data_IF_345260773024
#
_entry.id   IF_345260773024
#
_cell.length_a   1.000
_cell.length_b   1.000
_cell.length_c   1.000
_cell.angle_alpha   90.00
_cell.angle_beta   90.00
_cell.angle_gamma   90.00
#
_symmetry.space_group_name_H-M   'P 1'
#
loop_
_entity.id
_entity.type
_entity.pdbx_description
1 polymer ?
#
# COMPACT_ATOMS: atom_id res chain seq x y z
N UNK A 1 -0.72 16.24 5.37
CA UNK A 1 1.15 16.25 5.56
C UNK A 1 1.27 15.02 4.55
N UNK A 2 2.08 14.54 3.58
CA UNK A 2 2.77 13.92 3.02
C UNK A 2 4.20 13.29 3.35
N UNK A 3 4.10 12.07 3.53
CA UNK A 3 5.27 11.25 4.21
C UNK A 3 5.56 10.06 3.44
N UNK A 4 7.14 10.04 3.12
CA UNK A 4 7.58 8.81 2.48
C UNK A 4 8.15 7.77 3.82
N UNK A 5 7.86 6.36 3.23
CA UNK A 5 8.63 5.68 4.16
C UNK A 5 9.85 4.98 3.65
N UNK A 6 10.86 4.92 4.36
CA UNK A 6 12.50 4.04 4.08
C UNK A 6 12.50 2.86 4.46
N UNK A 7 12.39 1.73 4.26
CA UNK A 7 12.51 0.60 4.92
C UNK A 7 13.90 -0.01 4.23
N UNK A 8 14.77 -0.62 5.35
CA UNK A 8 16.61 -0.59 4.91
C UNK A 8 16.77 -2.12 5.40
N UNK A 9 17.03 -2.89 4.32
CA UNK A 9 17.38 -4.70 4.85
C UNK A 9 17.62 -5.24 3.64
N UNK A 10 18.66 -5.61 3.52
CA UNK A 10 18.82 -6.55 2.06
C UNK A 10 17.95 -7.76 2.18
N UNK A 11 17.60 -8.64 3.21
CA UNK A 11 16.60 -9.89 3.82
C UNK A 11 15.01 -9.15 2.90
N UNK A 12 14.74 -7.92 3.21
CA UNK A 12 13.50 -7.88 2.43
C UNK A 12 13.71 -7.39 1.10
N UNK A 13 14.78 -7.38 0.03
CA UNK A 13 15.28 -7.09 -1.12
C UNK A 13 15.49 -8.64 -1.74
N UNK A 14 15.38 -9.22 -0.71
CA UNK A 14 16.10 -11.02 -0.98
C UNK A 14 14.61 -11.59 -1.03
N UNK A 15 13.74 -11.04 -0.34
CA UNK A 15 12.20 -11.99 -0.36
C UNK A 15 12.49 -12.86 0.93
N UNK A 16 12.96 -12.87 1.84
CA UNK A 16 13.36 -14.09 3.17
C UNK A 16 11.96 -13.31 3.70
N UNK A 17 11.94 -12.04 4.03
CA UNK A 17 11.08 -11.58 4.99
C UNK A 17 9.96 -10.83 4.15
N UNK A 18 8.72 -10.88 4.41
CA UNK A 18 7.90 -9.52 3.78
C UNK A 18 7.96 -8.64 4.68
N UNK A 19 7.80 -7.37 3.99
CA UNK A 19 8.13 -6.03 4.60
C UNK A 19 6.70 -5.48 5.21
N UNK A 20 6.54 -6.05 6.62
CA UNK A 20 5.12 -5.70 7.37
C UNK A 20 5.10 -4.69 7.74
N UNK A 21 6.42 -3.81 8.24
CA UNK A 21 6.61 -2.72 8.41
C UNK A 21 6.14 -1.48 7.43
N UNK A 22 6.64 -1.37 6.36
CA UNK A 22 6.16 -0.45 5.25
C UNK A 22 4.51 -0.46 5.51
N UNK A 23 3.61 -2.36 5.63
CA UNK A 23 2.55 -1.72 5.34
C UNK A 23 1.71 -1.54 6.47
N UNK A 24 2.44 -1.68 8.26
CA UNK A 24 1.54 -1.25 9.21
C UNK A 24 2.17 0.15 9.77
N UNK A 25 3.24 1.14 9.02
CA UNK A 25 3.45 1.94 8.67
C UNK A 25 2.71 2.87 7.99
N UNK A 26 2.37 2.38 6.64
CA UNK A 26 1.13 2.98 6.10
C UNK A 26 0.33 3.17 6.24
N UNK A 27 -0.75 2.48 7.26
CA UNK A 27 -2.20 2.47 7.38
C UNK A 27 -1.74 3.08 8.63
N UNK A 28 -1.07 3.06 9.79
CA UNK A 28 -1.32 3.87 11.13
C UNK A 28 -1.27 5.25 10.28
N UNK A 29 -0.11 5.92 9.99
CA UNK A 29 -0.06 6.91 9.22
C UNK A 29 -1.01 7.55 8.23
N UNK A 30 -1.89 6.45 7.44
CA UNK A 30 -3.39 6.87 6.82
C UNK A 30 -4.06 6.94 8.18
N UNK A 31 -4.16 6.66 9.28
CA UNK A 31 -5.13 6.18 10.24
C UNK A 31 -4.87 7.57 11.35
N UNK A 32 -4.11 8.28 11.61
CA UNK A 32 -3.39 9.82 11.38
C UNK A 32 -4.18 10.47 10.45
N UNK A 33 -4.09 10.45 9.77
CA UNK A 33 -4.79 11.86 8.64
C UNK A 33 -3.21 11.59 7.54
N UNK A 34 -2.45 11.43 7.70
CA UNK A 34 -1.27 11.36 6.62
C UNK A 34 -1.64 11.01 5.57
N UNK A 35 -1.05 11.69 4.20
CA UNK A 35 -0.81 10.42 3.25
C UNK A 35 0.68 10.31 2.82
N UNK A 36 0.48 8.45 2.85
CA UNK A 36 1.85 8.40 2.44
C UNK A 36 2.22 8.29 0.67
N UNK A 37 3.42 9.04 0.63
CA UNK A 37 3.06 9.46 -0.68
C UNK A 37 4.49 8.26 -1.55
N UNK A 38 5.39 8.00 -0.87
CA UNK A 38 6.22 6.68 -1.22
C UNK A 38 6.80 5.91 -0.06
N UNK A 39 6.58 5.02 -0.76
CA UNK A 39 7.16 3.76 -0.23
C UNK A 39 8.76 3.16 -0.88
N UNK A 40 9.76 2.91 -0.24
CA UNK A 40 10.95 2.13 -1.22
C UNK A 40 11.86 1.27 -0.05
N UNK A 41 12.12 0.31 -0.23
CA UNK A 41 13.08 -0.12 0.34
C UNK A 41 14.21 -0.63 -0.49
N UNK A 42 15.24 -0.22 0.64
CA UNK A 42 16.92 -0.13 -0.15
C UNK A 42 17.66 -1.10 0.54
N UNK A 43 18.67 -1.44 0.19
CA UNK A 43 19.89 -2.46 0.75
C UNK A 43 20.58 -1.98 1.78
N UNK A 44 21.07 -2.29 2.89
CA UNK A 44 22.40 -1.77 4.06
C UNK A 44 23.32 -1.82 3.42
N UNK A 45 23.31 -0.23 2.24
CA UNK A 45 24.83 0.42 2.12
C UNK A 45 24.04 1.45 1.90
N UNK A 46 25.63 2.28 2.90
CA UNK A 46 25.38 3.72 3.04
C UNK A 46 24.86 4.55 2.25
N UNK A 47 25.59 4.80 1.12
CA UNK A 47 25.60 5.93 0.21
C UNK A 47 23.93 5.86 -0.48
N UNK A 48 23.83 4.79 -0.50
CA UNK A 48 22.20 4.53 -1.04
C UNK A 48 21.35 5.38 -0.31
N UNK A 49 21.48 5.18 1.08
CA UNK A 49 20.31 5.18 2.27
C UNK A 49 20.81 6.87 2.43
N UNK A 50 21.90 7.12 2.53
CA UNK A 50 22.41 8.66 2.38
C UNK A 50 21.71 9.60 1.26
N UNK A 51 21.68 8.99 -0.03
CA UNK A 51 21.28 9.79 -1.31
C UNK A 51 19.49 9.51 -1.39
N UNK A 52 18.86 8.55 -0.79
CA UNK A 52 17.25 8.78 -0.34
C UNK A 52 17.37 9.46 0.39
N UNK A 53 18.00 9.52 1.62
CA UNK A 53 17.34 10.76 3.19
C UNK A 53 17.45 11.78 2.51
N UNK A 54 18.70 12.59 1.61
CA UNK A 54 19.32 13.40 0.93
C UNK A 54 18.50 14.25 0.04
N UNK A 55 17.55 13.42 -0.94
CA UNK A 55 16.20 13.43 -1.58
C UNK A 55 15.42 14.00 -0.68
N UNK A 56 14.96 13.15 -0.06
CA UNK A 56 13.89 12.79 0.79
C UNK A 56 13.01 13.71 1.60
N UNK A 57 14.44 14.28 2.28
CA UNK A 57 13.91 15.39 2.94
C UNK A 57 13.90 16.67 2.97
N UNK A 58 13.80 17.29 1.67
CA UNK A 58 13.22 18.04 0.69
C UNK A 58 12.04 17.87 -0.24
N UNK A 59 11.63 16.94 -0.08
CA UNK A 59 10.67 16.26 -1.12
C UNK A 59 9.23 16.36 -0.24
N UNK A 60 9.09 15.86 0.92
CA UNK A 60 8.33 15.25 1.54
C UNK A 60 8.13 16.21 3.22
N UNK A 61 7.12 16.30 3.64
CA UNK A 61 6.66 17.14 5.33
C UNK A 61 7.51 16.29 6.23
N UNK A 62 7.66 14.68 5.91
CA UNK A 62 8.19 13.81 6.25
C UNK A 62 8.76 12.35 5.97
N UNK A 63 9.69 11.81 6.27
CA UNK A 63 10.78 10.81 6.44
C UNK A 63 10.37 9.77 7.12
N UNK A 64 10.08 8.49 7.15
CA UNK A 64 9.96 7.95 8.56
C UNK A 64 11.18 6.65 7.98
N UNK A 65 12.33 6.06 8.19
CA UNK A 65 13.05 5.14 7.85
C UNK A 65 13.22 3.96 9.57
N UNK A 66 13.36 2.67 8.65
CA UNK A 66 12.95 1.75 9.49
C UNK A 66 14.03 0.61 9.19
N UNK A 67 14.76 -0.37 10.03
CA UNK A 67 15.62 -0.82 9.95
C UNK A 67 17.41 -0.84 10.01
N UNK A 68 18.39 -2.04 10.12
CA UNK A 68 19.45 -1.06 10.31
C UNK A 68 19.82 -0.38 11.54
N UNK A 69 19.61 -0.67 12.79
CA UNK A 69 20.12 0.02 13.97
C UNK A 69 20.10 -0.69 15.05
N UNK A 70 21.02 -2.55 14.62
CA UNK A 70 21.18 -3.20 15.54
C UNK A 70 22.48 -2.68 15.88
N UNK A 71 23.53 -3.75 16.10
CA UNK A 71 25.04 -3.87 16.48
C UNK A 71 25.40 -4.74 15.40
N UNK A 72 25.11 -5.28 14.20
CA UNK A 72 25.83 -6.10 13.82
C UNK A 72 26.54 -5.27 12.26
N UNK A 73 27.53 -5.26 11.46
CA UNK A 73 28.13 -4.22 10.50
C UNK A 73 27.75 -4.09 9.72
N UNK A 74 26.30 -4.70 8.97
CA UNK A 74 25.28 -3.79 8.25
C UNK A 74 24.13 -2.76 8.78
N UNK A 75 24.63 -3.12 10.55
CA UNK A 75 23.39 -2.06 10.98
C UNK A 75 23.90 -0.57 10.57
N UNK A 76 23.92 0.27 9.82
CA UNK A 76 24.70 1.11 9.23
C UNK A 76 23.37 2.56 9.06
N UNK A 77 22.49 1.76 9.24
CA UNK A 77 21.03 3.35 9.00
C UNK A 77 21.12 4.53 9.45
N UNK A 78 21.53 4.48 10.92
CA UNK A 78 21.73 5.70 11.70
C UNK A 78 23.32 6.90 11.26
N UNK A 79 23.58 6.21 10.94
CA UNK A 79 25.56 6.44 10.21
C UNK A 79 24.66 7.40 8.84
N UNK A 80 24.69 6.47 8.04
CA UNK A 80 23.95 7.03 6.95
C UNK A 80 22.80 8.13 6.74
N UNK A 81 21.99 8.40 7.66
CA UNK A 81 21.00 8.87 7.68
C UNK A 81 21.85 10.56 8.07
N UNK A 82 22.25 10.27 8.95
CA UNK A 82 23.66 11.61 9.61
C UNK A 82 23.98 11.85 8.03
N UNK A 83 24.89 11.61 7.49
CA UNK A 83 25.51 12.06 6.22
C UNK A 83 24.12 12.23 5.20
N UNK A 84 23.10 11.58 5.35
CA UNK A 84 22.41 11.64 4.36
C UNK A 84 21.72 13.60 5.02
N UNK A 85 21.61 13.94 5.97
CA UNK A 85 21.28 15.24 6.59
C UNK A 85 22.28 16.05 6.45
N UNK A 86 23.88 15.73 6.15
CA UNK A 86 25.13 16.86 6.18
C UNK A 86 24.97 16.76 7.56
N UNK A 87 25.18 16.08 8.50
CA UNK A 87 25.38 16.39 10.25
C UNK A 87 26.22 15.09 10.46
N UNK A 88 26.93 15.78 11.64
CA UNK A 88 27.63 14.73 12.53
C UNK A 88 26.86 13.59 12.51
N UNK A 89 27.17 12.62 12.81
CA UNK A 89 27.21 11.04 13.53
C UNK A 89 27.95 10.95 15.01
N UNK A 90 27.28 11.59 16.13
CA UNK A 90 27.67 12.07 17.49
C UNK A 90 26.87 11.37 18.43
N UNK A 91 27.15 10.72 19.31
CA UNK A 91 26.96 10.36 20.38
C UNK A 91 25.66 11.10 21.74
N UNK A 92 24.78 10.67 21.12
CA UNK A 92 23.90 11.49 21.91
C UNK A 92 24.04 11.07 23.82
N UNK A 93 23.51 11.96 24.67
CA UNK A 93 24.14 11.60 26.14
C UNK A 93 22.55 10.73 26.80
N UNK A 94 21.69 11.25 26.14
CA UNK A 94 20.07 10.92 26.53
C UNK A 94 19.99 9.48 25.88
N UNK A 95 20.17 9.40 24.66
CA UNK A 95 19.93 7.86 24.21
C UNK A 95 21.59 6.75 24.85
N UNK A 96 22.84 6.88 25.56
CA UNK A 96 23.29 6.63 25.79
C UNK A 96 23.14 6.03 27.40
N UNK A 97 22.49 7.31 28.22
CA UNK A 97 21.96 6.46 29.36
C UNK A 97 20.44 5.49 29.24
N UNK A 98 19.96 5.40 28.16
CA UNK A 98 18.98 4.43 27.94
C UNK A 98 19.47 3.19 27.62
N UNK A 99 20.65 3.41 26.72
CA UNK A 99 21.40 1.94 25.98
C UNK A 99 21.62 1.29 27.66
N UNK A 100 22.78 1.98 28.16
CA UNK A 100 23.21 1.63 29.27
C UNK A 100 22.15 1.16 30.38
N UNK A 101 21.23 1.94 30.61
CA UNK A 101 19.84 1.15 31.59
C UNK A 101 19.63 -0.44 30.53
N UNK A 102 19.15 -0.21 29.64
CA UNK A 102 18.22 -1.27 28.94
C UNK A 102 19.90 -2.62 28.88
N UNK A 103 20.99 -2.19 28.85
CA UNK A 103 22.38 -3.63 28.45
C UNK A 103 21.86 -3.93 30.27
N UNK A 104 22.12 -3.18 31.36
CA UNK A 104 21.73 -3.93 32.78
C UNK A 104 20.78 -4.50 32.98
N UNK A 105 19.49 -4.23 32.36
CA UNK A 105 18.39 -4.97 32.89
C UNK A 105 18.80 -6.28 32.00
N UNK A 106 19.29 -6.32 30.81
CA UNK A 106 19.17 -7.18 30.09
C UNK A 106 20.74 -8.36 30.82
N UNK A 107 21.16 -8.05 30.95
CA UNK A 107 22.63 -8.15 31.36
C UNK A 107 21.72 -9.34 33.51
N UNK A 108 20.99 -8.60 34.07
CA UNK A 108 20.31 -8.90 34.83
C UNK A 108 19.57 -10.41 34.85
N UNK A 109 18.21 -10.33 33.59
CA UNK A 109 17.76 -11.29 32.23
C UNK A 109 18.48 -12.66 32.44
N UNK A 110 20.04 -12.40 31.97
CA UNK A 110 20.95 -13.07 31.18
C UNK A 110 22.37 -12.93 32.00
N UNK A 111 22.43 -13.21 33.12
CA UNK A 111 23.69 -13.38 33.51
C UNK A 111 25.18 -13.78 33.01
N UNK A 112 24.62 -14.91 32.14
CA UNK A 112 25.45 -15.55 31.38
C UNK A 112 25.94 -15.45 30.07
N UNK A 113 25.28 -14.02 29.53
CA UNK A 113 25.54 -13.66 28.02
C UNK A 113 26.68 -13.28 28.15
N UNK A 114 27.61 -13.37 26.96
CA UNK A 114 28.81 -12.82 26.63
C UNK A 114 28.54 -12.05 25.79
N UNK A 115 28.57 -10.53 25.87
CA UNK A 115 28.10 -9.45 24.85
C UNK A 115 28.94 -8.36 25.03
N UNK A 116 30.21 -7.91 23.76
CA UNK A 116 30.51 -6.63 23.88
C UNK A 116 29.29 -5.82 23.25
N UNK A 117 28.73 -4.89 23.67
CA UNK A 117 27.76 -4.06 23.30
C UNK A 117 28.31 -2.64 23.54
N UNK A 118 28.70 -1.87 22.14
CA UNK A 118 29.05 -0.61 22.35
C UNK A 118 28.10 0.68 22.36
N UNK A 119 28.19 1.18 23.63
CA UNK A 119 27.06 2.09 23.91
C UNK A 119 27.14 2.68 23.18
N UNK A 120 28.20 3.32 22.95
CA UNK A 120 28.33 4.78 21.92
C UNK A 120 27.87 4.40 20.35
N UNK A 121 27.87 3.30 19.89
CA UNK A 121 27.34 3.08 18.72
C UNK A 121 25.75 3.15 18.27
N UNK A 122 25.32 2.32 19.90
CA UNK A 122 23.61 2.30 19.96
C UNK A 122 23.43 4.27 20.05
N UNK A 123 24.12 4.66 20.95
CA UNK A 123 23.63 6.36 21.24
C UNK A 123 24.15 7.17 20.42
N UNK A 124 24.74 6.95 19.48
CA UNK A 124 24.91 7.59 17.92
C UNK A 124 24.16 7.91 17.43
N UNK A 125 23.47 9.13 17.17
CA UNK A 125 22.72 9.63 16.05
C UNK A 125 23.22 10.62 15.15
N UNK A 126 22.34 11.53 14.51
CA UNK A 126 22.78 12.56 13.48
C UNK A 126 22.79 13.94 14.55
N UNK A 127 23.70 14.93 14.77
CA UNK A 127 23.52 15.63 15.68
C UNK A 127 22.48 16.74 15.75
N UNK A 128 21.75 17.44 16.85
CA UNK A 128 20.58 17.49 17.15
C UNK A 128 19.84 16.90 17.21
N UNK A 129 19.47 15.41 17.52
CA UNK A 129 18.40 14.51 16.77
C UNK A 129 17.66 14.36 18.23
N UNK A 130 16.39 14.68 18.19
CA UNK A 130 15.30 14.08 19.43
C UNK A 130 15.36 12.78 19.67
N UNK A 131 15.69 12.44 20.58
CA UNK A 131 16.15 10.60 20.75
C UNK A 131 14.34 9.98 20.96
N UNK A 132 14.04 9.42 20.46
CA UNK A 132 13.26 8.32 20.55
C UNK A 132 12.96 7.13 21.13
N UNK A 133 12.40 6.93 22.45
CA UNK A 133 12.53 5.62 23.59
C UNK A 133 12.41 4.87 22.93
N UNK A 134 13.26 3.64 23.29
CA UNK A 134 12.49 2.33 22.45
C UNK A 134 12.72 1.68 24.59
N UNK A 135 11.03 1.12 24.90
CA UNK A 135 11.06 0.72 26.09
C UNK A 135 11.10 -0.76 25.64
N UNK A 136 11.32 -1.56 24.28
CA UNK A 136 11.57 -2.82 24.19
C UNK A 136 12.47 -3.48 23.73
N UNK A 137 13.52 -2.53 23.32
CA UNK A 137 14.90 -2.93 23.03
C UNK A 137 15.50 -2.15 23.29
N UNK A 138 17.27 -2.59 22.53
CA UNK A 138 18.34 -2.03 23.16
C UNK A 138 18.73 -0.50 22.05
N UNK A 139 18.18 -0.16 20.67
CA UNK A 139 18.48 0.29 19.79
C UNK A 139 17.33 2.03 20.24
N UNK A 140 17.78 2.52 20.98
CA UNK A 140 16.83 3.69 20.47
C UNK A 140 16.49 4.44 19.00
N UNK A 141 15.29 5.04 18.74
CA UNK A 141 14.81 5.63 17.34
C UNK A 141 15.77 6.92 17.58
N UNK A 142 15.28 8.12 16.39
CA UNK A 142 15.69 9.63 16.35
C UNK A 142 14.71 10.05 16.01
N UNK A 143 14.72 11.39 15.86
CA UNK A 143 14.32 12.47 15.09
C UNK A 143 15.48 12.81 14.81
N UNK A 144 15.63 13.08 13.59
CA UNK A 144 16.57 14.46 13.06
C UNK A 144 16.03 15.78 11.76
N UNK A 145 15.27 16.94 12.15
CA UNK A 145 14.99 17.68 11.54
C UNK A 145 13.36 16.91 11.30
N UNK A 146 12.88 16.22 9.77
CA UNK A 146 11.53 15.91 9.49
C UNK A 146 11.67 14.31 9.26
N UNK A 147 12.95 13.66 9.69
CA UNK A 147 13.47 12.51 9.63
C UNK A 147 13.11 11.62 11.21
N UNK A 148 12.49 10.31 10.33
CA UNK A 148 12.30 9.77 11.60
C UNK A 148 12.89 8.66 11.38
N UNK A 149 14.06 8.22 12.53
CA UNK A 149 14.41 6.32 12.52
C UNK A 149 14.49 5.40 13.14
N UNK A 150 13.54 4.67 12.87
CA UNK A 150 12.70 3.74 13.96
C UNK A 150 13.83 1.94 13.75
N UNK A 151 13.68 1.35 14.87
CA UNK A 151 13.96 0.06 14.52
C UNK A 151 13.33 -0.72 13.41
N UNK A 152 14.08 -2.10 13.57
CA UNK A 152 13.66 -2.94 12.12
C UNK A 152 12.52 -3.91 12.75
N UNK A 153 12.71 -3.97 14.37
CA UNK A 153 12.02 -5.07 14.99
C UNK A 153 10.44 -4.50 14.96
N UNK A 154 9.66 -5.01 14.74
CA UNK A 154 8.14 -5.17 14.78
C UNK A 154 7.43 -4.44 16.23
N UNK A 155 8.04 -5.46 16.95
CA UNK A 155 8.01 -4.85 18.36
C UNK A 155 8.58 -4.04 18.97
N UNK A 156 9.14 -3.16 18.74
CA UNK A 156 9.98 -1.79 18.86
C UNK A 156 9.64 -0.69 18.16
N UNK A 157 9.64 -1.43 16.85
CA UNK A 157 9.17 -0.38 16.08
C UNK A 157 8.19 0.14 16.42
N UNK A 158 6.59 -0.19 16.42
CA UNK A 158 5.37 0.03 16.51
C UNK A 158 5.01 0.93 17.91
N UNK A 159 5.88 0.46 19.37
CA UNK A 159 5.78 1.17 20.31
C UNK A 159 6.21 2.76 20.38
N UNK A 160 7.35 2.77 19.87
CA UNK A 160 8.51 4.43 19.08
C UNK A 160 6.96 4.95 18.77
N UNK A 161 6.54 4.64 17.61
CA UNK A 161 5.85 5.12 16.35
C UNK A 161 4.41 5.61 17.06
N UNK A 162 4.27 4.62 17.61
CA UNK A 162 2.93 5.29 18.66
C UNK A 162 3.09 6.40 19.59
N UNK A 163 3.88 6.59 20.08
CA UNK A 163 4.51 7.68 20.90
C UNK A 163 4.51 9.22 19.97
N UNK A 164 4.93 8.91 19.05
CA UNK A 164 4.98 10.21 17.92
C UNK A 164 3.61 10.53 17.06
N UNK A 165 2.81 8.97 16.92
CA UNK A 165 1.75 9.00 15.82
C UNK A 165 1.08 10.39 15.63
N UNK A 166 0.97 11.34 16.72
CA UNK A 166 -0.23 12.76 17.04
C UNK A 166 1.07 13.84 15.94
N UNK A 167 1.97 13.43 15.76
CA UNK A 167 2.79 14.60 15.18
C UNK A 167 2.35 14.29 13.88
N UNK A 168 2.01 13.25 13.08
CA UNK A 168 1.82 13.31 11.70
C UNK A 168 0.06 13.16 11.50
N UNK A 169 -0.64 14.14 12.88
CA UNK A 169 -2.19 14.20 12.77
C UNK A 169 -2.31 14.80 11.55
N UNK A 170 -3.68 14.86 10.48
CA UNK A 170 -4.05 16.16 9.79
C UNK A 170 -5.23 15.69 9.66
N UNK A 171 -6.04 17.01 9.27
CA UNK A 171 -7.51 17.08 9.12
C UNK A 171 -7.76 16.20 8.03
N UNK A 172 -7.26 14.79 7.67
CA UNK A 172 -7.62 14.63 6.24
C UNK A 172 -8.60 12.90 7.04
N UNK A 173 -9.84 12.85 7.10
CA UNK A 173 -10.45 11.54 6.94
C UNK A 173 -10.75 10.51 5.85
N UNK A 174 -11.37 9.49 6.26
CA UNK A 174 -12.10 8.69 5.34
C UNK A 174 -13.04 7.57 5.87
N UNK A 175 -13.94 7.31 4.16
CA UNK A 175 -15.21 7.01 4.62
C UNK A 175 -14.92 5.35 3.68
N UNK A 176 -15.66 4.16 4.74
CA UNK A 176 -15.67 2.80 3.66
C UNK A 176 -16.79 2.22 3.46
N UNK A 177 -17.03 1.57 2.28
CA UNK A 177 -18.40 0.84 1.92
C UNK A 177 -18.07 -0.32 0.90
N UNK A 178 -18.56 -1.34 0.57
CA UNK A 178 -18.64 -2.12 -0.14
C UNK A 178 -19.47 -2.37 -1.26
N UNK A 179 -18.96 -3.02 -2.50
CA UNK A 179 -19.86 -3.42 -3.19
C UNK A 179 -19.65 -4.66 -3.68
N UNK A 180 -20.64 -5.11 -3.79
CA UNK A 180 -21.35 -6.60 -4.46
C UNK A 180 -21.29 -6.81 -5.90
N UNK A 181 -19.52 -6.25 -6.43
CA UNK A 181 -19.58 -6.30 -8.22
C UNK A 181 -18.40 -6.23 -8.31
N UNK A 182 -17.67 -6.84 -9.52
CA UNK A 182 -16.66 -6.14 -9.84
C UNK A 182 -16.09 -4.81 -9.90
N UNK A 183 -14.86 -4.58 -9.56
CA UNK A 183 -14.62 -3.31 -9.67
C UNK A 183 -14.79 -2.47 -11.00
N UNK A 184 -14.63 -3.42 -12.24
CA UNK A 184 -15.02 -2.44 -13.21
C UNK A 184 -16.58 -2.36 -13.55
N UNK A 185 -17.74 -2.39 -12.52
CA UNK A 185 -19.03 -2.05 -12.59
C UNK A 185 -19.54 -0.58 -11.42
N UNK A 186 -18.19 -0.04 -11.05
CA UNK A 186 -18.32 1.24 -10.30
C UNK A 186 -17.67 1.86 -10.66
N UNK A 187 -15.94 1.44 -11.43
CA UNK A 187 -14.88 2.41 -11.97
C UNK A 187 -15.52 3.63 -12.47
N UNK A 188 -16.58 3.68 -13.25
CA UNK A 188 -17.22 4.83 -13.89
C UNK A 188 -17.17 5.70 -12.97
N UNK A 189 -18.39 5.59 -11.64
CA UNK A 189 -18.57 6.69 -10.70
C UNK A 189 -17.45 7.09 -10.05
N UNK A 190 -16.58 6.27 -9.61
CA UNK A 190 -15.72 5.87 -9.03
C UNK A 190 -15.02 7.31 -9.44
N UNK A 191 -14.87 7.28 -10.80
CA UNK A 191 -14.09 8.54 -11.35
C UNK A 191 -14.71 9.51 -11.56
N UNK A 192 -16.01 9.92 -11.69
CA UNK A 192 -16.83 10.85 -11.57
C UNK A 192 -16.33 11.26 -10.08
N UNK A 193 -16.82 10.61 -9.13
CA UNK A 193 -16.85 11.09 -7.68
C UNK A 193 -15.33 11.80 -7.34
N UNK A 194 -14.31 11.49 -7.80
CA UNK A 194 -12.89 11.93 -7.45
C UNK A 194 -12.93 13.09 -8.33
N UNK A 195 -13.08 13.22 -9.56
CA UNK A 195 -13.15 14.75 -9.76
C UNK A 195 -14.08 15.64 -9.66
N UNK A 196 -14.67 15.05 -9.13
CA UNK A 196 -16.01 16.25 -9.40
C UNK A 196 -16.04 16.61 -7.77
N UNK A 197 -15.51 16.12 -6.68
CA UNK A 197 -15.55 16.41 -5.26
C UNK A 197 -13.78 16.37 -4.68
N UNK A 198 -13.27 16.28 -5.92
CA UNK A 198 -11.79 16.39 -5.42
C UNK A 198 -11.43 15.22 -4.24
N UNK A 199 -12.11 14.32 -3.89
CA UNK A 199 -11.45 12.96 -3.58
C UNK A 199 -10.80 12.45 -3.71
N UNK A 200 -10.16 11.50 -3.02
CA UNK A 200 -9.37 10.57 -3.86
C UNK A 200 -10.12 9.49 -3.28
N UNK A 201 -10.28 8.42 -4.46
CA UNK A 201 -10.74 7.49 -4.51
C UNK A 201 -9.80 6.11 -4.33
N UNK A 202 -9.57 5.01 -3.47
CA UNK A 202 -9.46 3.79 -3.87
C UNK A 202 -10.21 2.60 -3.73
N UNK A 203 -9.87 1.22 -4.73
CA UNK A 203 -10.96 0.71 -4.74
C UNK A 203 -9.91 -0.65 -4.35
N UNK A 204 -10.47 -2.00 -3.73
CA UNK A 204 -9.62 -3.08 -3.38
C UNK A 204 -10.34 -4.20 -3.64
N UNK A 205 -10.29 -4.66 -4.72
CA UNK A 205 -11.57 -6.03 -5.19
C UNK A 205 -10.78 -7.21 -4.93
N UNK A 206 -11.95 -8.02 -3.95
CA UNK A 206 -11.40 -8.97 -3.44
C UNK A 206 -12.28 -10.39 -4.23
N UNK A 207 -10.71 -11.15 -4.35
CA UNK A 207 -11.38 -12.14 -5.51
C UNK A 207 -12.00 -13.62 -4.20
N UNK A 208 -14.07 -13.22 -4.87
CA UNK A 208 -14.79 -14.21 -4.30
C UNK A 208 -15.49 -13.18 -3.42
N UNK A 209 -14.96 -12.14 -2.44
CA UNK A 209 -15.23 -11.05 -1.49
C UNK A 209 -16.29 -10.15 -2.66
N UNK A 210 -17.07 -8.80 -1.47
CA UNK A 210 -16.94 -7.70 -2.20
C UNK A 210 -16.24 -6.77 -2.72
N UNK A 211 -16.16 -6.15 -3.24
CA UNK A 211 -15.13 -5.08 -3.21
C UNK A 211 -15.18 -4.06 -2.45
N UNK A 212 -14.27 -3.75 -1.77
CA UNK A 212 -13.89 -2.38 -0.77
C UNK A 212 -14.01 -1.55 -1.33
N UNK A 213 -14.25 -0.27 -1.14
CA UNK A 213 -14.27 1.77 -1.81
C UNK A 213 -14.03 2.12 -0.50
N UNK A 214 -12.56 2.97 -1.04
CA UNK A 214 -12.59 3.84 0.07
C UNK A 214 -12.46 4.98 -0.61
N UNK A 215 -13.24 6.10 0.20
CA UNK A 215 -12.92 7.90 -0.09
C UNK A 215 -12.47 8.44 0.78
N UNK A 216 -11.35 9.46 0.60
CA UNK A 216 -10.13 10.25 1.48
C UNK A 216 -10.53 11.59 1.31
N UNK A 217 -10.58 12.83 1.99
CA UNK A 217 -10.90 14.30 1.94
C UNK A 217 -10.28 14.95 3.26
N UNK A 218 -10.00 16.14 3.14
CA UNK A 218 -10.04 16.71 4.03
C UNK A 218 -10.92 17.45 4.76
N UNK A 219 -12.00 17.57 3.94
CA UNK A 219 -13.22 18.23 4.58
C UNK A 219 -14.35 17.09 4.00
N UNK A 220 -14.74 16.98 6.14
CA UNK A 220 -15.58 15.91 5.80
C UNK A 220 -16.95 15.84 5.19
N UNK A 221 -17.42 17.36 5.19
CA UNK A 221 -19.18 17.39 4.54
C UNK A 221 -19.14 17.09 2.83
N UNK A 222 -17.77 17.85 2.17
CA UNK A 222 -17.52 17.48 1.14
C UNK A 222 -17.26 15.65 0.83
N UNK A 223 -16.62 15.12 1.78
CA UNK A 223 -16.26 13.54 1.84
C UNK A 223 -17.63 12.93 2.34
N UNK A 224 -19.03 13.15 3.08
CA UNK A 224 -19.96 12.63 3.04
C UNK A 224 -20.94 13.08 1.62
N UNK A 225 -21.06 14.06 1.18
CA UNK A 225 -21.38 14.42 -0.38
C UNK A 225 -21.13 13.52 -0.85
N UNK A 226 -19.52 13.25 -1.00
CA UNK A 226 -19.18 12.54 -2.44
C UNK A 226 -19.10 11.06 -1.99
N UNK A 227 -19.80 10.57 -0.52
CA UNK A 227 -20.15 8.81 -0.71
C UNK A 227 -21.38 8.96 -0.68
N UNK A 228 -22.34 10.00 -0.29
CA UNK A 228 -23.84 10.12 -0.81
C UNK A 228 -24.22 10.19 -2.11
N UNK A 229 -23.48 10.68 -2.92
CA UNK A 229 -23.31 10.76 -4.19
C UNK A 229 -23.19 9.37 -4.90
N UNK A 230 -22.15 8.48 -4.38
CA UNK A 230 -21.79 7.64 -4.97
C UNK A 230 -23.20 6.64 -4.60
N UNK A 231 -23.24 6.52 -3.47
CA UNK A 231 -24.90 5.39 -3.17
C UNK A 231 -26.17 6.23 -4.07
N UNK A 232 -26.22 7.32 -4.36
CA UNK A 232 -27.28 7.48 -5.29
C UNK A 232 -27.04 7.27 -6.62
N UNK A 233 -25.88 7.01 -7.38
CA UNK A 233 -25.48 6.74 -8.43
C UNK A 233 -24.91 5.15 -8.74
N UNK A 234 -24.55 4.68 -7.91
CA UNK A 234 -24.51 3.38 -8.45
C UNK A 234 -25.49 2.24 -8.59
N UNK A 235 -25.18 1.70 -9.92
CA UNK A 235 -25.62 0.64 -10.63
C UNK A 235 -25.69 -1.08 -9.93
N UNK A 236 -24.91 -1.18 -8.70
CA UNK A 236 -24.33 -2.19 -8.32
C UNK A 236 -25.32 -1.63 -6.56
N UNK A 237 -25.75 -2.71 -5.78
CA UNK A 237 -25.40 -2.98 -4.77
C UNK A 237 -24.78 -2.62 -3.81
N UNK A 238 -24.67 -1.65 -2.93
CA UNK A 238 -23.77 -1.29 -1.69
C UNK A 238 -23.81 -1.55 -0.34
N UNK A 239 -23.13 -1.63 0.09
CA UNK A 239 -23.12 -2.33 1.77
C UNK A 239 -22.13 -1.14 2.46
N UNK A 240 -22.89 -1.37 4.02
CA UNK A 240 -21.55 -0.23 4.73
C UNK A 240 -20.63 -1.32 5.62
N UNK A 241 -20.46 -2.71 5.07
CA UNK A 241 -19.56 -3.73 5.63
C UNK A 241 -19.52 -4.46 5.09
N UNK A 242 -18.61 -5.42 4.87
CA UNK A 242 -17.85 -7.12 4.46
C UNK A 242 -19.52 -8.10 4.75
N UNK A 243 -19.66 -8.09 5.91
CA UNK A 243 -20.27 -9.04 6.74
C UNK A 243 -21.75 -8.39 6.24
N UNK A 244 -22.33 -7.35 6.08
CA UNK A 244 -23.33 -6.65 5.21
C UNK A 244 -23.86 -7.54 3.78
N UNK A 245 -23.01 -7.14 3.16
CA UNK A 245 -22.57 -8.10 1.80
C UNK A 245 -22.78 -9.21 1.86
N UNK A 246 -21.52 -9.99 2.72
CA UNK A 246 -22.06 -11.91 2.44
C UNK A 246 -23.74 -11.90 3.14
N UNK A 247 -23.89 -11.49 4.09
CA UNK A 247 -25.50 -11.70 4.87
C UNK A 247 -26.20 -11.56 3.46
N UNK A 248 -26.37 -10.66 2.66
CA UNK A 248 -27.15 -10.21 1.04
C UNK A 248 -26.96 -11.77 0.11
N UNK A 249 -25.82 -11.69 -0.53
CA UNK A 249 -25.28 -13.01 -0.93
C UNK A 249 -25.81 -13.80 -0.66
N UNK A 250 -26.05 -14.63 0.70
CA UNK A 250 -26.34 -15.62 1.42
C UNK A 250 -28.01 -15.54 1.41
N UNK A 251 -28.77 -14.48 1.71
CA UNK A 251 -30.44 -14.59 1.22
C UNK A 251 -30.78 -14.26 0.18
N UNK A 252 -30.02 -14.05 -0.96
CA UNK A 252 -30.31 -13.71 -2.66
C UNK A 252 -30.15 -15.59 -3.16
N UNK A 253 -28.70 -16.36 -2.22
CA UNK A 253 -28.71 -18.07 -3.09
C UNK A 253 -30.23 -18.75 -2.22
N UNK A 254 -30.34 -17.89 -1.06
CA UNK A 254 -31.82 -19.00 -0.72
C UNK A 254 -33.21 -18.50 -1.25
N UNK A 255 -33.02 -17.26 -1.61
CA UNK A 255 -34.10 -17.22 -2.29
C UNK A 255 -34.10 -17.48 -3.46
N UNK A 256 -33.08 -17.98 -4.49
CA UNK A 256 -33.13 -18.28 -5.10
C UNK A 256 -33.33 -19.97 -5.56
N UNK A 257 -32.79 -20.79 -4.24
CA UNK A 257 -33.07 -22.11 -4.06
C UNK A 257 -34.71 -22.25 -3.51
N UNK A 258 -35.02 -21.27 -3.24
CA UNK A 258 -37.00 -21.43 -2.88
C UNK A 258 -37.75 -20.92 -4.07
N UNK A 259 -37.68 -20.05 -4.64
CA UNK A 259 -38.05 -19.82 -6.28
C UNK A 259 -37.95 -21.03 -7.42
N UNK A 260 -37.11 -22.43 -7.02
CA UNK A 260 -37.59 -23.25 -8.00
C UNK A 260 -38.62 -24.13 -7.70
N UNK A 261 -39.24 -23.53 -6.53
CA UNK A 261 -40.20 -24.98 -6.15
C UNK A 261 -41.62 -24.81 -6.35
N UNK A 262 -42.44 -23.69 -7.36
CA UNK A 262 -43.66 -23.32 -7.46
C UNK A 262 -43.84 -24.10 -8.32
N UNK A 263 -45.15 -25.10 -8.77
CA UNK A 263 -45.77 -25.88 -9.45
C UNK A 263 -46.68 -24.46 -10.61
N UNK A 264 -46.55 -24.67 -11.38
CA UNK A 264 -47.26 -23.77 -12.81
C UNK A 264 -48.25 -24.56 -12.51
N UNK A 265 -49.60 -24.13 -11.84
CA UNK A 265 -51.11 -24.44 -12.12
C UNK A 265 -51.75 -23.81 -13.67
N UNK A 266 -51.28 -24.42 -14.77
CA UNK A 266 -52.30 -24.06 -16.00
C UNK A 266 -52.77 -25.31 -16.72
N UNK A 267 -53.18 -26.33 -16.67
CA UNK A 267 -53.58 -26.80 -17.61
C UNK A 267 -54.64 -27.31 -17.28
N UNK A 268 -55.38 -27.00 -17.55
CA UNK A 268 -57.10 -26.80 -17.68
C UNK A 268 -57.35 -26.75 -19.24
N UNK A 269 -57.16 -26.36 -20.04
CA UNK A 269 -58.21 -26.88 -21.52
C UNK A 269 -58.01 -27.65 -22.65
N UNK A 270 -58.09 -29.13 -23.01
CA UNK A 270 -58.43 -30.13 -23.19
C UNK A 270 -59.11 -29.98 -24.14
N UNK A 271 -58.97 -29.96 -25.82
CA UNK A 271 -59.64 -30.61 -26.88
C UNK A 271 -61.46 -29.83 -27.34
N UNK A 272 -61.10 -29.46 -28.66
CA UNK A 272 -61.82 -29.46 -29.76
C UNK A 272 -61.22 -29.07 -30.84
N UNK A 273 -60.14 -30.08 -31.04
CA UNK A 273 -60.11 -30.72 -32.94
C UNK A 273 -61.05 -31.17 -33.76
N UNK A 274 -61.14 -30.16 -34.61
CA UNK A 274 -61.56 -30.88 -35.95
C UNK A 274 -60.71 -31.15 -37.43
N UNK A 275 -60.55 -32.32 -37.69
CA UNK A 275 -60.03 -32.52 -38.85
C UNK A 275 -60.24 -32.20 -39.87
N UNK A 276 -58.81 -31.87 -41.23
CA UNK A 276 -59.11 -32.20 -42.54
C UNK A 276 -57.61 -32.38 -43.06
N UNK A 277 -57.03 -33.49 -44.03
CA UNK A 277 -56.32 -33.47 -44.91
C UNK A 277 -55.44 -33.02 -44.91
N UNK A 278 -54.20 -33.34 -45.38
CA UNK A 278 -53.64 -34.27 -46.57
C UNK A 278 -53.41 -33.03 -47.79
N UNK A 279 -52.71 -32.59 -47.78
CA UNK A 279 -51.18 -33.79 -49.10
C UNK A 279 -50.27 -32.54 -49.47
N UNK A 280 -49.30 -32.67 -50.44
CA UNK A 280 -48.19 -32.52 -50.78
C UNK A 280 -47.08 -31.42 -50.20
N UNK A 281 -46.04 -31.91 -50.49
CA UNK A 281 -45.37 -32.81 -52.05
C UNK A 281 -44.35 -31.86 -52.01
N UNK A 282 -42.84 -32.20 -52.22
CA UNK A 282 -41.48 -31.82 -51.84
C UNK A 282 -40.92 -31.34 -52.87
N UNK A 283 -39.97 -30.71 -52.68
CA UNK A 283 -38.26 -30.18 -54.05
C UNK A 283 -37.66 -29.54 -52.79
N UNK A 284 -36.43 -30.56 -53.20
CA UNK A 284 -34.62 -30.21 -52.77
C UNK A 284 -34.16 -29.10 -53.73
N UNK A 285 -33.91 -27.93 -53.62
CA UNK A 285 -32.83 -27.84 -54.90
C UNK A 285 -31.41 -27.10 -53.82
N UNK A 286 -30.23 -27.76 -54.24
CA UNK A 286 -29.38 -27.21 -53.75
C UNK A 286 -28.10 -26.10 -55.00
N UNK A 287 -27.46 -25.22 -53.89
CA UNK A 287 -26.42 -24.49 -54.65
C UNK A 287 -26.29 -23.34 -53.45
N UNK A 288 -25.19 -23.20 -53.07
CA UNK A 288 -23.15 -23.91 -53.47
C UNK A 288 -23.22 -22.34 -54.29
N UNK A 289 -22.38 -21.40 -53.29
CA UNK A 289 -21.03 -20.10 -53.77
C UNK A 289 -20.40 -20.18 -52.80
N UNK A 290 -19.17 -20.54 -52.72
CA UNK A 290 -18.22 -19.76 -51.92
C UNK A 290 -17.33 -18.83 -52.85
N UNK A 291 -17.60 -17.59 -52.57
CA UNK A 291 -15.64 -16.66 -52.24
C UNK A 291 -15.94 -16.22 -51.04
N UNK A 292 -14.44 -15.99 -50.32
CA UNK A 292 -13.43 -15.59 -50.67
C UNK A 292 -12.49 -14.55 -49.49
N UNK A 293 -11.58 -14.75 -49.18
CA UNK A 293 -11.40 -14.21 -47.69
C UNK A 293 -10.37 -12.99 -48.54
N UNK A 294 -9.98 -12.16 -47.21
CA UNK A 294 -9.21 -11.50 -47.29
C UNK A 294 -8.73 -10.90 -45.69
N UNK A 295 -7.45 -11.19 -45.40
CA UNK A 295 -7.01 -10.73 -44.21
C UNK A 295 -6.02 -9.27 -44.04
N UNK A 296 -5.82 -8.43 -42.37
CA UNK A 296 -6.10 -7.33 -42.42
C UNK A 296 -4.59 -7.00 -42.51
N UNK A 297 -3.97 -5.57 -43.01
CA UNK A 297 -2.72 -5.08 -42.58
C UNK A 297 -2.53 -4.66 -41.75
N UNK A 298 -1.41 -4.46 -41.03
CA UNK A 298 -1.13 -3.80 -39.74
C UNK A 298 -0.12 -2.72 -40.23
N UNK A 299 -0.72 -1.22 -39.49
CA UNK A 299 0.07 0.01 -39.50
C UNK A 299 1.07 -0.01 -38.25
N UNK A 300 2.59 0.14 -38.76
CA UNK A 300 3.71 0.57 -38.23
C UNK A 300 4.20 1.71 -37.98
N UNK A 301 4.52 2.23 -36.56
CA UNK A 301 5.31 3.10 -36.05
C UNK A 301 4.88 3.81 -34.68
N UNK A 302 5.82 4.01 -33.54
CA UNK A 302 6.85 4.67 -33.49
C UNK A 302 7.41 4.31 -32.44
N UNK A 303 8.35 3.91 -32.23
CA UNK A 303 9.31 3.79 -30.78
C UNK A 303 10.22 4.16 -30.31
N UNK A 304 10.58 5.22 -29.26
CA UNK A 304 11.86 5.74 -29.29
C UNK A 304 12.78 5.05 -28.21
N UNK A 305 13.88 4.90 -29.00
CA UNK A 305 14.97 4.30 -28.68
C UNK A 305 16.00 5.54 -27.14
N UNK A 306 15.73 5.15 -26.04
CA UNK A 306 16.59 5.74 -25.37
C UNK A 306 18.09 5.44 -25.52
N UNK A 307 18.91 6.16 -25.15
CA UNK A 307 20.53 6.05 -25.32
C UNK A 307 21.05 6.75 -24.69
N UNK A 308 22.30 6.50 -23.57
CA UNK A 308 22.87 7.02 -22.55
C UNK A 308 24.09 7.52 -22.88
N UNK A 309 24.30 8.65 -22.98
CA UNK A 309 25.72 8.99 -23.46
C UNK A 309 26.39 9.30 -21.80
N UNK A 310 27.41 8.35 -22.04
CA UNK A 310 29.07 8.52 -21.42
C UNK A 310 30.01 9.19 -21.88
N UNK A 311 30.86 10.46 -20.67
CA UNK A 311 31.12 11.37 -21.20
C UNK A 311 32.23 11.24 -20.25
N UNK A 312 33.71 10.17 -20.21
CA UNK A 312 34.92 9.79 -19.70
C UNK A 312 35.74 11.33 -20.29
N UNK A 313 36.60 11.84 -18.93
CA UNK A 313 37.24 12.93 -19.28
C UNK A 313 38.79 12.60 -18.15
N UNK A 314 39.45 11.73 -19.00
CA UNK A 314 40.98 11.74 -18.20
C UNK A 314 41.09 13.21 -18.08
N UNK A 315 41.36 13.21 -16.54
CA UNK A 315 42.42 14.42 -16.58
C UNK A 315 44.01 13.74 -16.58
N UNK A 316 44.80 14.50 -17.52
CA UNK A 316 46.22 14.16 -17.36
C UNK A 316 47.12 14.67 -16.25
N UNK A 317 48.11 14.06 -15.45
CA UNK A 317 49.02 14.46 -14.50
C UNK A 317 49.90 15.63 -15.33
N UNK A 318 50.13 16.19 -14.67
CA UNK A 318 51.44 17.31 -14.95
C UNK A 318 52.47 17.79 -13.97
N UNK A 319 53.61 17.35 -13.55
CA UNK A 319 54.39 17.35 -13.16
C UNK A 319 55.25 18.58 -12.99
N UNK A 320 55.43 19.56 -12.34
CA UNK A 320 56.18 20.59 -12.07
C UNK A 320 56.85 21.09 -10.81
#
# INVERSE_FOLDING_TARGET
MQVAILTVGNELLAGDIENTNATWLARRLTEVGATVARIQTVPDDHEVIADVVSEWRDAFDAVVVTGGLGGTPDDITMEAVAAGLDREFVVNDAAAEQVETTIEAILERRPDIDFDLDVAWYASMPEDAEVLSNGEGLAPGCRAGNVYVLPGIPEEMKPIFESIAERFASDRESREFYADAPEGAVARELGIVAERFGVQVGSYPNRGGPTRIKLSGADPVVLDDAVAWVWEHATVDLYESEAATEAARERKKESDRTGEDEPKESDRNGGRRTERERQNGGRRTESGRRIGGQTPRPVSGVGRNWHPNGASRRVTRDCG
#
